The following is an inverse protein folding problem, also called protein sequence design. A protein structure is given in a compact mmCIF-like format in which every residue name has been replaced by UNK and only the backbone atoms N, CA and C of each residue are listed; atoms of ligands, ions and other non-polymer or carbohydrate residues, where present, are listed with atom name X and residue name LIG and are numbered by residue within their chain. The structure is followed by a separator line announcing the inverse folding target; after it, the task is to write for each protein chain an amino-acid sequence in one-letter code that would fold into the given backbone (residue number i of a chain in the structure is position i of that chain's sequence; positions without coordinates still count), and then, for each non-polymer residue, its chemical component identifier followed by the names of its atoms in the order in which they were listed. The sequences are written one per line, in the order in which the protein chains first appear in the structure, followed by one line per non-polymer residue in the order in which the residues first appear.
data_IF_842170705780
#
_entry.id   IF_842170705780
#
_cell.length_a   1.000
_cell.length_b   1.000
_cell.length_c   1.000
_cell.angle_alpha   90.00
_cell.angle_beta   90.00
_cell.angle_gamma   90.00
#
_symmetry.space_group_name_H-M   'P 1'
#
loop_
_entity.id
_entity.type
_entity.pdbx_description
1 polymer ?
#
# COMPACT_ATOMS: atom_id res chain seq x y z
N UNK A 1 -11.28 12.05 2.52
CA UNK A 1 -10.73 12.72 3.57
C UNK A 1 -11.54 11.94 4.78
N UNK A 2 -12.63 10.62 4.90
CA UNK A 2 -12.98 10.44 5.76
C UNK A 2 -12.38 8.65 5.96
N UNK A 3 -12.86 8.43 7.55
CA UNK A 3 -12.56 6.73 7.88
C UNK A 3 -13.58 6.33 8.29
N UNK A 4 -14.03 4.94 8.21
CA UNK A 4 -15.67 3.79 8.82
C UNK A 4 -14.29 3.29 9.70
N UNK A 5 -14.98 2.92 10.94
CA UNK A 5 -14.44 1.43 11.52
C UNK A 5 -15.79 0.69 11.42
N UNK A 6 -15.41 -0.37 11.43
CA UNK A 6 -16.27 -1.62 11.95
C UNK A 6 -15.45 -2.47 12.65
N UNK A 7 -16.29 -3.41 13.32
CA UNK A 7 -16.52 -4.29 14.13
C UNK A 7 -17.55 -5.39 13.57
N UNK A 8 -16.58 -6.72 12.91
CA UNK A 8 -17.00 -7.73 12.21
C UNK A 8 -17.66 -7.10 10.91
N UNK A 9 -18.49 -7.12 10.92
CA UNK A 9 -19.67 -6.50 9.51
C UNK A 9 -21.02 -5.20 10.52
N UNK A 10 -20.71 -5.03 11.88
CA UNK A 10 -21.21 -3.87 12.10
C UNK A 10 -20.20 -2.80 12.57
N UNK A 11 -20.99 -1.18 11.54
CA UNK A 11 -20.34 0.31 11.56
C UNK A 11 -20.13 0.57 13.29
N UNK A 12 -19.31 0.85 13.62
CA UNK A 12 -19.29 1.39 14.99
C UNK A 12 -20.15 2.76 14.89
N UNK A 13 -20.61 3.23 16.02
CA UNK A 13 -21.97 4.17 16.12
C UNK A 13 -21.50 5.60 15.44
N UNK A 14 -20.50 6.15 15.82
CA UNK A 14 -20.06 7.66 15.70
C UNK A 14 -19.36 7.45 14.52
N UNK A 15 -19.31 6.68 13.32
CA UNK A 15 -18.17 6.45 12.07
C UNK A 15 -19.41 6.99 10.72
N UNK A 16 -18.98 7.66 9.78
CA UNK A 16 -17.56 7.98 9.64
C UNK A 16 -17.14 9.50 10.36
N UNK A 17 -15.87 9.48 10.40
CA UNK A 17 -14.84 10.59 10.99
C UNK A 17 -14.14 10.71 10.44
N UNK A 18 -13.36 12.11 10.27
CA UNK A 18 -12.52 12.69 9.83
C UNK A 18 -11.27 12.40 9.92
N UNK A 19 -10.14 11.91 9.09
CA UNK A 19 -8.74 11.22 9.10
C UNK A 19 -8.18 12.37 10.04
N UNK A 20 -8.73 13.11 9.85
CA UNK A 20 -7.70 14.33 11.26
C UNK A 20 -7.91 13.98 13.01
N UNK A 21 -8.99 13.48 13.09
CA UNK A 21 -9.87 13.35 14.19
C UNK A 21 -9.29 11.84 14.61
N UNK A 22 -8.77 10.60 13.60
CA UNK A 22 -8.22 9.39 14.13
C UNK A 22 -6.56 9.11 13.77
N UNK A 23 -6.31 10.00 12.92
CA UNK A 23 -5.05 10.06 12.38
C UNK A 23 -4.43 11.04 12.33
N UNK A 24 -4.35 12.11 13.04
CA UNK A 24 -3.58 13.32 13.31
C UNK A 24 -2.17 13.06 12.59
N UNK A 25 -1.65 14.38 11.36
CA UNK A 25 -0.66 14.52 10.77
C UNK A 25 -0.71 13.54 9.64
N UNK A 26 -1.66 12.46 9.35
CA UNK A 26 -1.89 11.56 8.21
C UNK A 26 -2.87 12.98 7.23
N UNK A 27 -2.53 12.73 6.06
CA UNK A 27 -3.53 13.62 4.64
C UNK A 27 -4.59 13.05 4.51
N UNK A 28 -5.29 13.82 3.54
CA UNK A 28 -6.45 13.17 2.86
C UNK A 28 -6.00 12.44 1.89
N UNK A 29 -7.29 11.45 1.30
CA UNK A 29 -7.20 10.86 -0.19
C UNK A 29 -5.96 9.87 0.25
N UNK A 30 -5.38 9.07 1.11
CA UNK A 30 -4.38 7.92 1.31
C UNK A 30 -4.26 7.00 -0.28
N UNK A 31 -3.84 6.43 -0.81
CA UNK A 31 -3.36 5.65 -1.55
C UNK A 31 -3.96 3.98 -1.07
N UNK A 32 -3.05 3.81 -0.28
CA UNK A 32 -2.69 2.81 0.71
C UNK A 32 -2.22 3.08 1.94
N UNK A 33 -2.75 2.12 2.89
CA UNK A 33 -2.41 2.03 4.09
C UNK A 33 -1.90 0.27 4.67
N UNK A 34 -0.90 -0.24 5.46
CA UNK A 34 -0.66 -1.32 6.17
C UNK A 34 -0.29 -1.15 7.63
N UNK A 35 -0.63 -2.37 8.18
CA UNK A 35 0.22 -2.03 9.33
C UNK A 35 1.49 -2.98 9.21
N UNK A 36 2.64 -2.66 9.74
CA UNK A 36 3.59 -3.43 8.96
C UNK A 36 4.58 -3.72 10.36
N UNK A 37 4.61 -5.28 10.24
CA UNK A 37 4.74 -6.42 11.48
C UNK A 37 5.90 -6.17 11.81
N UNK A 38 6.81 -5.40 10.99
CA UNK A 38 8.64 -5.01 11.72
C UNK A 38 8.66 -4.46 12.67
N UNK A 39 7.70 -3.28 13.18
CA UNK A 39 7.48 -2.32 14.26
C UNK A 39 6.33 -2.25 14.80
N UNK A 40 4.87 -2.80 14.36
CA UNK A 40 3.78 -2.93 14.96
C UNK A 40 2.98 -1.53 14.39
N UNK A 41 3.83 -0.72 13.28
CA UNK A 41 3.00 0.99 13.39
C UNK A 41 2.03 0.72 11.86
N UNK A 42 1.54 2.05 11.85
CA UNK A 42 0.76 2.02 10.88
C UNK A 42 1.39 2.77 9.60
N UNK A 43 1.32 2.82 8.52
CA UNK A 43 1.87 2.82 7.19
C UNK A 43 0.96 3.35 5.85
N UNK A 44 1.14 5.05 6.31
CA UNK A 44 0.27 5.55 5.09
C UNK A 44 0.96 6.03 3.74
N UNK A 45 0.28 5.47 2.77
CA UNK A 45 1.11 5.64 1.24
C UNK A 45 0.22 6.95 0.70
N UNK A 46 1.35 7.96 0.12
CA UNK A 46 0.27 9.32 -0.84
C UNK A 46 1.45 8.99 -1.52
N UNK A 47 0.92 9.35 -2.97
CA UNK A 47 1.69 10.08 -4.37
C UNK A 47 2.62 9.01 -4.07
N UNK A 48 4.27 10.16 -3.94
CA UNK A 48 5.67 8.95 -3.89
C UNK A 48 6.33 9.30 -2.25
N UNK A 49 4.97 9.23 -1.40
CA UNK A 49 5.53 9.73 -0.08
C UNK A 49 4.27 8.44 0.83
N UNK A 50 5.31 8.60 1.90
CA UNK A 50 4.83 7.76 3.08
C UNK A 50 5.06 8.23 4.46
N UNK A 51 3.77 7.95 5.72
CA UNK A 51 4.05 8.48 6.56
C UNK A 51 4.37 6.88 7.51
N UNK A 52 4.58 7.21 8.67
CA UNK A 52 4.73 6.45 9.66
C UNK A 52 3.61 6.74 11.08
N UNK A 53 3.11 6.27 11.22
CA UNK A 53 1.50 6.51 12.77
C UNK A 53 2.01 5.13 13.62
N UNK A 54 1.84 6.68 14.78
CA UNK A 54 2.18 5.72 16.08
C UNK A 54 1.22 5.94 17.13
N UNK A 55 0.14 4.86 16.98
CA UNK A 55 -0.92 5.53 18.06
C UNK A 55 -0.69 5.36 19.76
N UNK A 56 0.88 5.11 19.89
CA UNK A 56 1.12 4.95 21.15
C UNK A 56 1.42 6.59 21.48
N UNK A 57 1.77 7.83 20.30
CA UNK A 57 2.86 8.41 20.55
C UNK A 57 2.25 9.87 20.36
N UNK A 58 2.34 10.90 21.12
CA UNK A 58 1.94 12.40 20.97
C UNK A 58 2.89 13.39 20.49
N UNK A 59 3.18 13.70 19.54
CA UNK A 59 2.55 13.51 18.40
C UNK A 59 2.55 11.93 17.83
N UNK A 60 1.70 11.37 17.28
CA UNK A 60 1.65 10.11 16.56
C UNK A 60 2.19 10.08 14.96
N UNK A 61 2.50 11.21 14.79
CA UNK A 61 3.43 10.84 13.07
C UNK A 61 5.13 12.15 13.95
N UNK A 62 6.04 11.31 13.79
CA UNK A 62 7.28 12.30 13.59
C UNK A 62 7.25 13.16 12.91
N UNK A 63 7.93 14.55 13.15
CA UNK A 63 8.33 15.57 12.30
C UNK A 63 9.52 15.01 11.61
N UNK A 64 9.78 13.81 10.94
CA UNK A 64 10.80 12.95 10.21
C UNK A 64 9.75 12.81 9.05
N UNK A 65 8.97 12.72 9.16
CA UNK A 65 7.90 12.03 7.89
C UNK A 65 6.98 13.19 7.01
N UNK A 66 6.44 13.61 6.27
CA UNK A 66 6.64 12.00 5.54
C UNK A 66 7.97 11.64 4.51
N UNK A 67 8.32 10.30 4.44
CA UNK A 67 9.71 10.39 3.47
C UNK A 67 9.32 9.76 2.34
N UNK A 68 10.43 9.39 1.33
CA UNK A 68 9.88 9.09 -0.19
C UNK A 68 9.72 7.84 0.04
N UNK A 69 8.45 7.09 -0.90
CA UNK A 69 8.04 5.88 -0.69
C UNK A 69 10.06 4.90 -1.36
N UNK A 70 10.66 5.49 -2.39
CA UNK A 70 11.57 4.85 -2.54
C UNK A 70 12.53 4.42 -1.60
N UNK A 71 12.57 4.56 -0.36
CA UNK A 71 12.89 4.12 0.48
C UNK A 71 12.66 2.37 1.27
N UNK A 72 11.03 2.35 0.47
CA UNK A 72 10.59 1.03 -0.18
C UNK A 72 11.82 0.24 -1.07
N UNK A 73 12.66 -0.10 -1.51
CA UNK A 73 13.40 -0.22 -2.83
C UNK A 73 12.88 -1.31 -3.69
N UNK A 74 12.65 -0.01 -5.04
CA UNK A 74 11.66 -1.11 -6.14
C UNK A 74 10.64 -0.93 -5.87
N UNK A 75 9.74 -0.39 -4.94
CA UNK A 75 8.39 0.14 -4.86
C UNK A 75 7.76 1.15 -5.80
N UNK A 76 6.93 1.17 -6.75
CA UNK A 76 6.84 2.53 -7.36
C UNK A 76 5.89 3.25 -6.38
N UNK A 77 5.83 4.75 -7.08
CA UNK A 77 4.87 5.67 -6.71
C UNK A 77 3.61 4.84 -6.83
N UNK A 78 2.96 6.24 -6.08
CA UNK A 78 1.22 5.91 -6.13
C UNK A 78 0.89 4.91 -5.80
N UNK A 79 1.12 3.61 -5.33
CA UNK A 79 0.27 2.19 -5.17
C UNK A 79 -1.12 2.41 -4.97
N UNK A 80 -1.34 0.98 -5.20
CA UNK A 80 -3.00 1.50 -5.37
C UNK A 80 -3.19 0.39 -3.89
N UNK A 81 -2.67 -0.15 -3.37
CA UNK A 81 -2.78 -1.27 -2.08
C UNK A 81 -1.34 -1.78 -1.26
N UNK A 82 -1.60 -1.90 -0.02
CA UNK A 82 -0.44 -2.57 0.69
C UNK A 82 -0.33 -3.07 1.56
N UNK A 83 -0.51 -4.60 1.96
CA UNK A 83 -0.36 -5.51 2.84
C UNK A 83 0.59 -6.27 3.46
N UNK A 84 1.07 -6.38 4.67
CA UNK A 84 1.91 -7.70 4.98
C UNK A 84 1.20 -8.96 5.15
N UNK A 85 1.75 -9.75 4.69
CA UNK A 85 1.25 -11.45 4.42
C UNK A 85 1.57 -11.93 5.44
N UNK A 86 0.55 -13.39 5.86
CA UNK A 86 1.11 -14.14 6.56
C UNK A 86 2.53 -15.02 6.50
N UNK A 87 2.82 -15.03 5.65
CA UNK A 87 4.48 -15.55 5.35
C UNK A 87 5.17 -14.40 5.55
N UNK A 88 5.38 -13.20 6.06
CA UNK A 88 6.39 -12.37 6.43
C UNK A 88 7.06 -11.52 5.00
N UNK A 89 6.29 -11.21 4.26
CA UNK A 89 6.78 -10.79 3.27
C UNK A 89 6.16 -9.79 3.05
N UNK A 90 5.91 -8.70 2.57
CA UNK A 90 5.01 -7.49 2.33
C UNK A 90 4.69 -7.10 0.98
N UNK A 91 3.42 -6.97 0.74
CA UNK A 91 3.17 -7.09 -0.53
C UNK A 91 2.27 -5.43 -1.05
N UNK A 92 2.87 -4.95 -2.34
CA UNK A 92 1.91 -3.70 -2.48
C UNK A 92 1.63 -3.95 -4.00
N UNK A 93 0.70 -3.28 -4.52
CA UNK A 93 0.07 -3.59 -5.58
C UNK A 93 0.34 -1.98 -6.53
N UNK A 94 0.38 -2.16 -8.11
CA UNK A 94 -0.13 -0.98 -8.78
C UNK A 94 -0.84 -1.38 -9.95
N UNK A 95 -1.31 -0.71 -10.44
CA UNK A 95 -1.69 -0.84 -12.00
C UNK A 95 -2.30 -2.62 -12.66
N UNK A 96 -2.95 -3.17 -11.54
CA UNK A 96 -2.98 -4.56 -12.13
C UNK A 96 -1.81 -5.61 -11.57
N UNK A 97 -0.51 -5.06 -11.18
CA UNK A 97 0.54 -5.80 -10.67
C UNK A 97 0.62 -6.04 -9.29
N UNK A 98 1.49 -6.69 -8.61
CA UNK A 98 1.55 -6.78 -7.17
C UNK A 98 3.18 -7.15 -7.16
N UNK A 99 3.62 -6.47 -5.90
CA UNK A 99 5.51 -6.53 -6.05
C UNK A 99 5.65 -7.29 -4.63
N UNK A 100 6.32 -8.83 -4.35
CA UNK A 100 6.95 -8.96 -3.35
C UNK A 100 7.86 -8.30 -2.59
N UNK A 101 7.45 -7.56 -1.70
CA UNK A 101 8.60 -7.15 -0.72
C UNK A 101 9.01 -7.94 0.14
N UNK A 102 10.77 -8.09 0.35
CA UNK A 102 11.47 -8.81 0.83
C UNK A 102 12.05 -7.84 2.67
N UNK A 103 11.09 -8.01 3.54
CA UNK A 103 11.66 -6.98 5.02
C UNK A 103 12.61 -7.64 5.11
N UNK A 104 13.61 -8.42 5.04
CA UNK A 104 14.96 -8.75 5.99
C UNK A 104 16.19 -8.14 4.73
N UNK A 105 15.53 -7.87 3.23
CA UNK A 105 16.67 -7.33 2.60
C UNK A 105 15.97 -5.56 2.08
N UNK A 106 14.75 -5.60 2.77
CA UNK A 106 14.51 -4.15 2.31
C UNK A 106 14.30 -3.67 1.13
N UNK A 107 13.98 -4.51 0.42
CA UNK A 107 13.67 -4.43 -1.18
C UNK A 107 12.96 -5.59 -1.74
N UNK A 108 12.69 -5.25 -3.27
CA UNK A 108 11.56 -6.27 -3.80
C UNK A 108 11.94 -7.33 -3.79
N UNK A 109 11.74 -8.68 -3.41
CA UNK A 109 12.10 -9.62 -3.65
C UNK A 109 12.66 -10.32 -5.11
N UNK A 110 13.75 -11.18 -5.36
CA UNK A 110 14.07 -11.52 -6.51
C UNK A 110 13.75 -12.96 -6.47
N UNK A 111 13.03 -13.36 -7.90
CA UNK A 111 12.37 -14.72 -8.16
C UNK A 111 12.12 -14.81 -9.26
N UNK A 112 11.90 -15.92 -9.50
CA UNK A 112 11.74 -16.23 -11.42
C UNK A 112 10.44 -16.94 -11.14
N UNK A 113 9.81 -16.11 -11.95
CA UNK A 113 9.56 -15.48 -12.54
C UNK A 113 9.57 -14.13 -11.97
N UNK A 114 10.62 -12.82 -12.43
CA UNK A 114 10.47 -11.78 -11.78
C UNK A 114 9.10 -10.60 -11.05
N UNK A 115 9.19 -9.82 -10.30
CA UNK A 115 8.59 -9.16 -9.74
C UNK A 115 8.68 -7.91 -10.78
N UNK A 116 7.64 -7.08 -11.10
CA UNK A 116 5.81 -7.40 -10.67
C UNK A 116 5.46 -8.47 -11.59
N UNK A 117 4.66 -8.88 -11.12
CA UNK A 117 3.46 -9.69 -11.79
C UNK A 117 2.03 -9.44 -11.56
N UNK A 118 1.06 -10.40 -12.42
CA UNK A 118 0.04 -9.92 -12.59
C UNK A 118 -0.96 -10.32 -11.20
N UNK A 119 -1.15 -9.70 -10.57
CA UNK A 119 -2.51 -9.68 -8.94
C UNK A 119 -3.99 -10.44 -10.15
N UNK A 120 -3.96 -10.21 -11.14
CA UNK A 120 -5.23 -11.48 -11.82
C UNK A 120 -4.73 -12.66 -12.04
N UNK A 121 -3.81 -13.13 -12.17
CA UNK A 121 -3.55 -14.71 -12.39
C UNK A 121 -2.95 -15.20 -10.65
N UNK A 122 -2.32 -14.32 -10.14
CA UNK A 122 -1.74 -14.58 -9.02
C UNK A 122 -2.30 -14.65 -7.64
N UNK A 123 -3.42 -13.60 -7.57
CA UNK A 123 -3.93 -13.08 -6.62
C UNK A 123 -5.59 -13.14 -6.44
N UNK A 124 -6.11 -13.44 -7.92
CA UNK A 124 -7.40 -13.33 -8.23
C UNK A 124 -7.76 -14.85 -8.81
N UNK A 125 -6.94 -15.66 -9.28
CA UNK A 125 -6.87 -16.86 -10.59
C UNK A 125 -7.54 -16.69 -11.51
N UNK A 126 -7.31 -15.79 -12.74
CA UNK A 126 -7.68 -15.42 -13.40
C UNK A 126 -6.67 -16.12 -14.56
N UNK A 127 -7.20 -17.18 -14.58
CA UNK A 127 -5.80 -18.57 -14.96
C UNK A 127 -5.73 -18.27 -16.75
N UNK A 128 -6.69 -17.55 -17.86
CA UNK A 128 -7.02 -16.89 -18.96
C UNK A 128 -5.80 -16.07 -19.45
N UNK A 129 -5.08 -14.94 -18.09
CA UNK A 129 -4.09 -14.26 -18.17
C UNK A 129 -2.94 -14.33 -17.80
N UNK A 130 -2.12 -13.64 -18.51
CA UNK A 130 -0.66 -14.06 -18.54
C UNK A 130 -0.18 -13.62 -17.47
N UNK A 131 0.71 -14.98 -16.53
CA UNK A 131 1.47 -14.58 -15.44
C UNK A 131 2.40 -13.54 -15.51
N UNK A 132 2.63 -13.10 -16.11
CA UNK A 132 4.23 -12.09 -16.55
C UNK A 132 3.05 -10.65 -15.83
N UNK A 133 4.42 -9.19 -16.40
CA UNK A 133 3.61 -8.03 -15.87
C UNK A 133 2.23 -7.79 -16.78
N UNK A 134 1.51 -7.15 -16.39
CA UNK A 134 0.47 -6.12 -16.95
C UNK A 134 1.20 -4.75 -17.37
N UNK A 135 1.49 -4.93 -18.23
CA UNK A 135 1.87 -2.95 -19.08
C UNK A 135 0.77 -2.58 -18.93
N UNK A 136 0.83 -1.33 -18.42
CA UNK A 136 -0.24 -0.39 -17.85
C UNK A 136 -1.08 0.17 -19.71
N UNK A 137 -1.92 -0.14 -19.65
CA UNK A 137 -2.85 0.18 -21.00
C UNK A 137 -2.66 1.39 -21.68
N UNK A 138 -1.14 1.94 -21.95
CA UNK A 138 -1.67 3.21 -22.70
C UNK A 138 -2.44 3.43 -23.57
N UNK A 139 -3.32 4.08 -22.96
CA UNK A 139 -5.00 4.23 -24.14
C UNK A 139 -4.28 4.99 -24.98
N UNK A 140 -3.90 4.93 -26.44
CA UNK A 140 -3.80 5.53 -27.07
C UNK A 140 -4.27 7.00 -27.23
N UNK A 141 -3.09 7.99 -27.04
CA UNK A 141 -3.43 9.52 -27.21
C UNK A 141 -3.51 9.49 -28.89
N UNK A 142 -4.69 8.97 -29.44
CA UNK A 142 -4.92 9.91 -30.23
C UNK A 142 -4.41 11.42 -30.52
N UNK A 143 -3.70 11.28 -31.38
CA UNK A 143 -3.26 13.05 -31.84
C UNK A 143 -4.41 13.43 -32.88
N UNK A 144 -5.30 14.15 -32.51
CA UNK A 144 -6.09 15.01 -33.09
C UNK A 144 -5.51 16.63 -33.41
#
# INVERSE_FOLDING_TARGET
SKYWRYTGKKMDGDYPKEISDGFMGIPNNIDAAMVWGGNGKIYFYKDSKFWRFDPAQKPPVKGTYPKPISNWEGIPDNIDAALQYTNGYTYFFKGGNYYRFNDRTFAVDSADPPFPRAASYWWFGCRSETKGFVAANKRKQAMR
#
